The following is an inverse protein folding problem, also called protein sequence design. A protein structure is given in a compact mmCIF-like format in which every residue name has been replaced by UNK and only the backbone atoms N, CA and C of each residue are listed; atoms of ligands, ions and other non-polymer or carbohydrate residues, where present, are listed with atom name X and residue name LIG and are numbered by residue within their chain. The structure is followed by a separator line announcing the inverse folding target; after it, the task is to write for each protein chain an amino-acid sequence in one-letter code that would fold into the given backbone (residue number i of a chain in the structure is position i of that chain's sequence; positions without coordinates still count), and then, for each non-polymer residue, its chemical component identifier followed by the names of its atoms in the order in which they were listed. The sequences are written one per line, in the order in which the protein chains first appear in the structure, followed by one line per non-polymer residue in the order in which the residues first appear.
data_IF_951380624167
#
_entry.id   IF_951380624167
#
_cell.length_a   1.000
_cell.length_b   1.000
_cell.length_c   1.000
_cell.angle_alpha   90.00
_cell.angle_beta   90.00
_cell.angle_gamma   90.00
#
_symmetry.space_group_name_H-M   'P 1'
#
loop_
_entity.id
_entity.type
_entity.pdbx_description
1 polymer ?
#
# COMPACT_ATOMS: atom_id res chain seq x y z
N UNK A 1 13.58 24.36 -15.79
CA UNK A 1 14.49 24.07 -14.93
C UNK A 1 13.56 22.33 -14.61
N UNK A 2 13.64 21.29 -14.94
CA UNK A 2 13.26 20.28 -14.67
C UNK A 2 13.40 19.67 -13.02
N UNK A 3 11.84 19.56 -12.58
CA UNK A 3 12.25 19.53 -11.17
C UNK A 3 12.83 17.86 -10.82
N UNK A 4 14.24 18.24 -10.56
CA UNK A 4 15.07 16.47 -9.86
C UNK A 4 13.23 16.17 -9.17
N UNK A 5 13.18 14.73 -9.58
CA UNK A 5 11.94 13.91 -8.75
C UNK A 5 13.05 13.83 -7.77
N UNK A 6 12.43 14.10 -6.39
CA UNK A 6 13.25 13.09 -5.30
C UNK A 6 13.17 11.64 -5.33
N UNK A 7 14.23 10.59 -5.24
CA UNK A 7 13.25 9.09 -4.88
C UNK A 7 13.23 8.98 -3.87
N UNK A 8 11.84 8.97 -3.18
CA UNK A 8 11.73 8.29 -1.68
C UNK A 8 11.43 6.84 -1.23
N UNK A 9 12.06 6.11 -2.35
CA UNK A 9 12.48 4.61 -2.27
C UNK A 9 13.57 4.44 -3.59
N UNK A 10 14.34 3.50 -2.97
CA UNK A 10 15.30 2.96 -4.23
C UNK A 10 15.74 1.44 -3.52
N UNK A 11 15.40 0.87 -4.50
CA UNK A 11 15.69 -0.80 -4.62
C UNK A 11 17.12 -0.97 -4.95
N UNK A 12 17.57 -1.69 -5.01
CA UNK A 12 18.47 -2.48 -6.07
C UNK A 12 19.23 -3.79 -5.76
N UNK A 13 19.25 -4.25 -6.65
CA UNK A 13 19.43 -5.72 -6.59
C UNK A 13 18.79 -6.70 -5.05
N UNK A 14 17.39 -6.53 -4.96
CA UNK A 14 16.81 -7.12 -3.89
C UNK A 14 16.91 -8.75 -4.42
N UNK A 15 17.00 -9.40 -3.42
CA UNK A 15 16.70 -10.88 -3.68
C UNK A 15 15.84 -11.18 -1.72
N UNK A 16 14.70 -11.65 -1.72
CA UNK A 16 13.93 -12.21 -0.93
C UNK A 16 13.74 -13.59 -0.61
N UNK A 17 14.68 -14.37 0.61
CA UNK A 17 14.24 -15.63 0.39
C UNK A 17 13.86 -16.28 1.63
N UNK A 18 13.04 -17.25 1.51
CA UNK A 18 12.22 -18.06 3.03
C UNK A 18 13.41 -18.90 3.29
N UNK A 19 13.97 -18.97 4.82
CA UNK A 19 14.86 -19.86 4.53
C UNK A 19 14.47 -21.40 4.57
N UNK A 20 13.41 -22.29 5.05
CA UNK A 20 12.75 -23.58 4.61
C UNK A 20 12.96 -23.75 2.90
N UNK A 21 13.00 -22.57 1.88
CA UNK A 21 12.24 -22.90 0.80
C UNK A 21 13.79 -22.72 -0.18
N UNK A 22 13.57 -23.83 -1.30
CA UNK A 22 14.85 -23.83 -1.77
C UNK A 22 14.76 -22.86 -3.06
N UNK A 23 14.12 -22.48 -3.54
CA UNK A 23 13.37 -20.81 -4.26
C UNK A 23 13.60 -19.59 -3.47
N UNK A 24 14.32 -18.32 -3.98
CA UNK A 24 14.16 -17.36 -3.70
C UNK A 24 12.63 -16.44 -4.20
N UNK A 25 11.75 -15.53 -3.85
CA UNK A 25 10.22 -15.51 -3.53
C UNK A 25 10.53 -13.87 -4.68
N UNK A 26 11.16 -13.20 -4.20
CA UNK A 26 11.98 -11.83 -4.93
C UNK A 26 13.54 -12.22 -5.66
N UNK A 27 13.81 -12.04 -7.22
CA UNK A 27 14.78 -12.41 -7.35
C UNK A 27 15.53 -11.25 -8.02
N UNK A 28 16.85 -10.67 -7.90
CA UNK A 28 17.28 -9.07 -8.57
C UNK A 28 16.23 -8.44 -8.55
N UNK A 29 15.79 -8.13 -7.98
CA UNK A 29 14.34 -6.59 -7.65
C UNK A 29 15.40 -5.12 -7.37
N UNK A 30 15.29 -4.65 -8.80
CA UNK A 30 15.62 -3.30 -8.88
C UNK A 30 14.54 -2.01 -9.25
N UNK A 31 14.27 -0.62 -8.53
CA UNK A 31 13.08 -0.38 -8.84
C UNK A 31 13.23 1.07 -7.74
N UNK A 32 12.77 2.58 -8.82
CA UNK A 32 13.09 3.95 -7.95
C UNK A 32 11.49 4.10 -8.07
N UNK A 33 11.02 4.87 -6.49
CA UNK A 33 9.56 5.35 -6.73
C UNK A 33 10.41 7.08 -5.92
N UNK A 34 8.97 7.54 -6.72
CA UNK A 34 9.62 9.14 -6.31
C UNK A 34 8.52 9.84 -5.13
N UNK A 35 8.95 10.87 -4.60
CA UNK A 35 7.89 11.33 -3.69
C UNK A 35 6.55 11.52 -4.69
N UNK A 36 5.65 11.61 -3.93
CA UNK A 36 4.43 11.64 -4.82
C UNK A 36 3.85 10.95 -5.97
N UNK A 37 4.30 9.51 -5.67
CA UNK A 37 4.31 8.44 -6.70
C UNK A 37 2.98 7.71 -6.29
N UNK A 38 2.42 6.71 -6.95
CA UNK A 38 1.63 5.64 -6.62
C UNK A 38 2.55 4.47 -7.12
N UNK A 39 2.73 3.42 -6.45
CA UNK A 39 3.25 2.28 -7.13
C UNK A 39 2.27 1.06 -6.65
N UNK A 40 1.92 0.30 -7.69
CA UNK A 40 0.92 -0.41 -6.88
C UNK A 40 1.57 -2.17 -7.41
N UNK A 41 1.74 -2.96 -6.09
CA UNK A 41 1.82 -4.07 -6.30
C UNK A 41 0.85 -5.38 -6.90
N UNK A 42 1.15 -5.95 -7.74
CA UNK A 42 -0.20 -6.76 -8.37
C UNK A 42 0.83 -8.10 -8.36
N UNK A 43 -0.29 -9.39 -7.95
CA UNK A 43 0.46 -10.75 -8.11
C UNK A 43 -0.48 -12.01 -7.15
N UNK A 44 -0.50 -13.07 -7.87
CA UNK A 44 -1.12 -14.25 -7.21
C UNK A 44 -0.67 -14.06 -5.71
N UNK A 45 -1.50 -15.52 -4.59
CA UNK A 45 -1.19 -15.58 -3.29
C UNK A 45 0.06 -15.95 -3.40
N UNK A 46 1.15 -15.75 -2.32
CA UNK A 46 2.23 -16.22 -1.97
C UNK A 46 3.63 -15.94 -3.24
N UNK A 47 3.53 -14.83 -4.04
CA UNK A 47 4.13 -14.08 -4.53
C UNK A 47 5.35 -13.48 -4.23
N UNK A 48 5.16 -13.34 -2.48
CA UNK A 48 5.74 -12.28 -2.01
C UNK A 48 5.43 -10.62 -2.09
N UNK A 49 4.48 -10.43 -2.15
CA UNK A 49 4.02 -9.17 -1.66
C UNK A 49 4.15 -8.48 -0.40
N UNK A 50 3.75 -9.40 0.41
CA UNK A 50 3.44 -9.26 1.71
C UNK A 50 5.40 -9.43 2.28
N UNK A 51 6.34 -9.92 1.65
CA UNK A 51 7.34 -9.78 2.12
C UNK A 51 8.54 -8.73 1.46
N UNK A 52 7.55 -8.57 0.43
CA UNK A 52 8.29 -7.37 -0.15
C UNK A 52 8.06 -5.90 0.66
N UNK A 53 6.85 -6.13 1.15
CA UNK A 53 6.03 -4.76 1.93
C UNK A 53 6.85 -5.03 3.46
N UNK A 54 7.35 -6.03 4.11
CA UNK A 54 7.81 -5.81 5.55
C UNK A 54 9.21 -5.95 5.19
N UNK A 55 10.14 -6.20 4.29
CA UNK A 55 11.21 -5.85 3.82
C UNK A 55 11.46 -4.16 3.79
N UNK A 56 10.25 -3.88 2.55
CA UNK A 56 10.56 -2.16 2.96
C UNK A 56 10.17 -1.25 4.36
N UNK A 57 9.35 -1.99 5.29
CA UNK A 57 8.59 -1.30 6.50
C UNK A 57 9.93 -2.03 7.56
N UNK A 58 10.84 -2.49 6.72
CA UNK A 58 12.78 -3.24 7.96
C UNK A 58 11.41 -3.72 8.70
N UNK A 59 10.73 -5.17 8.75
CA UNK A 59 10.19 -5.70 9.75
C UNK A 59 9.87 -7.15 9.06
N UNK A 60 10.86 -7.46 8.44
CA UNK A 60 10.74 -8.63 7.97
C UNK A 60 11.27 -9.57 8.71
N UNK A 61 10.71 -10.95 8.66
CA UNK A 61 10.85 -11.70 9.63
C UNK A 61 12.39 -12.40 9.96
N UNK A 62 12.86 -13.35 10.87
CA UNK A 62 14.01 -14.00 11.09
C UNK A 62 14.05 -15.02 10.05
N UNK A 63 12.64 -15.46 9.47
CA UNK A 63 12.66 -16.62 9.02
C UNK A 63 12.87 -16.36 6.88
N UNK A 64 13.23 -15.43 6.90
CA UNK A 64 13.47 -14.99 5.97
C UNK A 64 15.12 -14.46 5.36
N UNK A 65 15.74 -14.34 4.28
CA UNK A 65 17.28 -13.62 4.01
C UNK A 65 16.84 -12.97 3.20
N UNK A 66 17.40 -11.86 3.28
CA UNK A 66 17.10 -10.57 2.25
C UNK A 66 19.06 -10.46 1.82
N UNK A 67 19.06 -10.32 0.69
CA UNK A 67 20.19 -9.78 -0.16
C UNK A 67 20.09 -8.05 -1.07
N UNK A 68 20.78 -7.18 -1.07
CA UNK A 68 20.65 -6.17 -1.89
C UNK A 68 20.11 -4.88 -0.86
N UNK A 69 19.66 -3.91 -1.41
CA UNK A 69 19.88 -3.00 -0.71
C UNK A 69 18.14 -2.02 -1.15
N UNK A 70 17.71 -1.16 0.27
CA UNK A 70 16.15 -0.59 -0.13
C UNK A 70 16.95 0.59 0.50
N UNK A 71 17.03 1.46 -0.16
CA UNK A 71 17.81 2.92 0.20
C UNK A 71 15.88 3.70 0.66
N UNK A 72 15.74 4.56 1.43
CA UNK A 72 15.12 5.90 2.09
C UNK A 72 15.64 6.64 2.36
N UNK A 73 15.41 8.29 2.09
CA UNK A 73 15.66 8.95 3.03
C UNK A 73 15.40 9.62 4.53
N UNK A 74 16.70 9.59 5.20
CA UNK A 74 16.64 9.46 6.97
C UNK A 74 15.12 9.75 7.49
N UNK A 75 15.07 9.71 8.18
CA UNK A 75 13.86 9.85 9.06
C UNK A 75 12.08 9.63 7.99
N UNK A 76 12.18 9.22 6.83
CA UNK A 76 11.60 8.28 6.65
C UNK A 76 10.21 7.83 7.17
N UNK A 77 9.23 8.24 7.65
CA UNK A 77 7.67 7.64 8.34
C UNK A 77 6.69 6.75 7.30
N UNK A 78 6.97 6.00 7.59
CA UNK A 78 6.11 4.62 6.90
C UNK A 78 4.97 4.21 7.59
N UNK A 79 3.44 3.92 7.25
CA UNK A 79 2.76 3.97 8.02
C UNK A 79 1.72 2.75 6.78
N UNK A 80 1.44 1.58 7.41
CA UNK A 80 0.47 0.57 6.73
C UNK A 80 -1.10 0.21 7.34
N UNK A 81 -1.53 0.56 6.25
CA UNK A 81 -3.16 0.63 6.25
C UNK A 81 -3.52 -1.08 5.93
N UNK A 82 -3.49 -1.78 6.99
CA UNK A 82 -3.75 -3.66 7.16
C UNK A 82 -5.06 -3.78 6.18
N UNK A 83 -5.38 -5.17 5.60
CA UNK A 83 -6.21 -5.49 4.83
C UNK A 83 -7.50 -5.99 5.73
N UNK A 84 -7.33 -6.29 7.08
CA UNK A 84 -8.39 -6.80 7.76
C UNK A 84 -9.20 -5.42 9.21
N UNK A 85 -10.20 -5.36 8.77
CA UNK A 85 -11.13 -4.15 9.92
C UNK A 85 -10.89 -4.86 10.95
N UNK A 86 -10.10 -5.86 11.28
CA UNK A 86 -9.85 -6.71 12.66
C UNK A 86 -8.84 -5.87 13.73
N UNK A 87 -8.19 -5.14 12.69
CA UNK A 87 -6.83 -3.84 13.33
C UNK A 87 -7.59 -4.00 14.04
N UNK A 88 -8.69 -3.04 14.01
CA UNK A 88 -9.84 -2.53 15.13
C UNK A 88 -9.78 -2.77 16.63
N UNK A 89 -9.31 -2.29 17.43
CA UNK A 89 -9.49 -2.77 18.95
C UNK A 89 -11.42 -2.79 18.68
N UNK A 90 -12.39 -3.83 18.74
CA UNK A 90 -13.69 -3.56 19.30
C UNK A 90 -14.21 -2.92 20.36
N UNK A 91 -13.13 -2.95 21.41
CA UNK A 91 -13.50 -2.41 22.79
C UNK A 91 -13.12 -0.75 22.77
N UNK A 92 -12.58 -0.14 22.11
CA UNK A 92 -11.93 1.23 21.92
C UNK A 92 -12.90 2.11 20.89
N UNK A 93 -13.21 3.22 21.56
CA UNK A 93 -13.23 4.11 20.67
C UNK A 93 -12.61 4.51 19.28
N UNK A 94 -13.40 4.86 18.13
CA UNK A 94 -12.23 5.21 16.82
C UNK A 94 -11.12 6.39 17.74
N UNK A 95 -11.49 7.80 18.19
CA UNK A 95 -10.83 8.73 18.52
C UNK A 95 -10.11 8.38 19.48
N UNK A 96 -10.15 7.47 20.33
CA UNK A 96 -9.36 7.14 21.69
C UNK A 96 -7.86 5.78 20.90
N UNK A 97 -8.30 5.24 20.09
CA UNK A 97 -7.57 4.82 19.22
C UNK A 97 -6.31 5.08 18.31
N UNK A 98 -6.92 6.57 17.46
CA UNK A 98 -6.38 7.24 16.69
C UNK A 98 -5.68 8.26 17.76
N UNK A 99 -5.78 8.80 18.99
CA UNK A 99 -5.17 9.22 19.94
C UNK A 99 -3.72 8.60 20.36
N UNK A 100 -3.96 7.05 20.39
CA UNK A 100 -2.93 6.29 21.14
C UNK A 100 -1.91 5.82 20.21
N UNK A 101 -2.21 6.37 18.58
CA UNK A 101 -1.16 6.36 17.22
C UNK A 101 -0.90 7.09 17.05
N UNK A 102 -1.28 8.63 17.98
CA UNK A 102 -0.80 10.27 17.50
C UNK A 102 0.54 10.49 17.98
N UNK A 103 1.51 10.73 16.80
CA UNK A 103 2.92 11.20 17.32
C UNK A 103 2.93 12.05 18.98
N UNK A 104 3.90 11.37 19.37
CA UNK A 104 3.20 12.31 20.98
C UNK A 104 5.07 13.01 21.34
N UNK A 105 4.90 14.14 21.14
CA UNK A 105 6.34 14.32 21.57
C UNK A 105 6.78 14.41 22.90
N UNK A 106 6.06 14.07 24.49
CA UNK A 106 6.33 13.78 25.23
C UNK A 106 4.96 12.72 25.81
N UNK A 107 5.68 11.86 26.50
CA UNK A 107 4.43 10.81 27.16
C UNK A 107 3.24 11.24 28.20
N UNK A 108 3.67 12.64 28.57
CA UNK A 108 2.54 13.35 29.25
C UNK A 108 1.60 14.68 28.86
N UNK A 109 2.13 14.52 27.56
CA UNK A 109 1.27 15.77 26.42
C UNK A 109 -0.49 15.03 26.59
N UNK A 110 -0.94 15.90 26.65
CA UNK A 110 -2.60 15.72 25.90
C UNK A 110 -2.46 15.63 24.35
N UNK A 111 -3.21 14.23 23.73
CA UNK A 111 -3.51 14.22 22.47
C UNK A 111 -4.15 15.02 21.75
N UNK A 112 -3.40 15.90 20.85
CA UNK A 112 -4.06 16.77 19.89
C UNK A 112 -5.19 16.50 19.27
N UNK A 113 -6.61 17.16 20.15
CA UNK A 113 -7.73 17.01 19.16
C UNK A 113 -7.75 17.34 17.56
N UNK A 114 -7.01 18.29 17.27
CA UNK A 114 -6.83 18.99 15.82
C UNK A 114 -6.16 18.00 15.14
N UNK A 115 -5.54 16.53 15.90
CA UNK A 115 -4.24 15.81 14.99
C UNK A 115 -5.46 14.94 14.86
N UNK A 116 -6.41 14.24 15.76
CA UNK A 116 -7.31 13.27 15.44
C UNK A 116 -8.47 13.85 14.10
N UNK A 117 -8.79 15.24 14.39
CA UNK A 117 -10.18 15.26 13.37
C UNK A 117 -9.20 15.87 12.49
N UNK A 118 -8.02 15.96 11.80
CA UNK A 118 -7.37 15.98 10.69
C UNK A 118 -7.09 14.55 10.18
N UNK A 119 -7.10 13.71 10.88
CA UNK A 119 -6.93 12.34 10.30
C UNK A 119 -7.69 11.39 10.29
N UNK A 120 -9.08 11.45 10.64
CA UNK A 120 -10.79 11.57 9.84
C UNK A 120 -10.61 12.46 9.00
N UNK A 121 -10.56 13.99 8.89
CA UNK A 121 -11.19 14.54 7.73
C UNK A 121 -10.05 13.80 6.61
N UNK A 122 -8.92 13.49 6.35
CA UNK A 122 -7.74 12.98 5.37
C UNK A 122 -8.44 11.49 5.08
N UNK A 123 -9.16 10.76 5.84
CA UNK A 123 -9.90 9.44 5.80
C UNK A 123 -11.17 9.37 5.56
N UNK A 124 -11.61 10.91 4.78
CA UNK A 124 -12.82 11.28 4.57
C UNK A 124 -14.09 10.81 5.40
N UNK A 125 -13.82 10.78 6.75
CA UNK A 125 -14.87 10.45 7.85
C UNK A 125 -15.13 11.65 8.16
N UNK A 126 -16.59 11.58 8.96
CA UNK A 126 -16.83 12.65 9.64
C UNK A 126 -16.25 12.55 10.99
N UNK A 127 -15.90 14.07 11.64
CA UNK A 127 -15.06 13.82 12.90
C UNK A 127 -16.14 13.50 13.78
N UNK A 128 -17.51 13.25 13.83
CA UNK A 128 -18.43 12.71 15.02
C UNK A 128 -18.02 11.20 15.12
N UNK A 129 -17.47 10.79 13.71
CA UNK A 129 -16.62 9.19 14.14
C UNK A 129 -15.86 8.98 14.92
N UNK A 130 -15.11 9.61 16.21
CA UNK A 130 -14.04 9.55 16.89
C UNK A 130 -14.93 9.01 17.72
N UNK A 131 -16.24 9.63 18.21
CA UNK A 131 -16.84 8.91 18.87
C UNK A 131 -17.74 7.60 19.11
N UNK A 132 -17.69 6.37 17.99
CA UNK A 132 -18.42 5.55 17.55
C UNK A 132 -17.16 4.21 17.95
N UNK A 133 -17.79 3.40 18.37
CA UNK A 133 -16.72 1.95 18.56
C UNK A 133 -17.12 1.31 17.08
N UNK A 134 -16.03 0.37 16.60
CA UNK A 134 -15.82 -0.31 15.27
C UNK A 134 -16.97 -1.06 14.97
N UNK A 135 -18.13 -1.33 15.80
CA UNK A 135 -19.11 -2.23 15.38
C UNK A 135 -20.56 -1.12 14.75
N UNK A 136 -20.39 -0.02 15.14
CA UNK A 136 -21.28 0.78 15.20
C UNK A 136 -21.01 1.48 13.67
N UNK A 137 -19.84 0.77 12.67
CA UNK A 137 -19.15 1.56 11.43
C UNK A 137 -19.92 0.45 10.57
N UNK A 138 -20.03 1.41 9.20
CA UNK A 138 -20.12 0.53 8.23
C UNK A 138 -18.88 -0.21 7.81
N UNK A 139 -19.21 -1.39 7.07
CA UNK A 139 -17.48 -2.01 6.41
C UNK A 139 -16.64 -0.90 5.96
N UNK A 140 -17.27 0.42 5.03
CA UNK A 140 -16.75 1.30 4.57
C UNK A 140 -16.34 2.28 5.16
N UNK A 141 -16.93 2.85 6.16
CA UNK A 141 -16.31 3.46 7.28
C UNK A 141 -15.19 2.61 8.14
N UNK A 142 -15.25 1.47 8.39
CA UNK A 142 -14.30 0.82 9.06
C UNK A 142 -12.97 0.74 8.47
N UNK A 143 -13.09 0.67 7.17
CA UNK A 143 -11.73 0.82 6.02
C UNK A 143 -11.23 2.39 6.30
N UNK A 144 -11.98 3.20 5.98
CA UNK A 144 -11.91 4.60 6.33
C UNK A 144 -10.90 5.10 7.55
N UNK A 145 -11.51 3.96 8.72
CA UNK A 145 -10.84 4.53 9.76
C UNK A 145 -9.56 3.62 10.00
N UNK A 146 -9.50 2.75 9.43
CA UNK A 146 -8.32 2.03 9.54
C UNK A 146 -7.00 2.88 9.11
N UNK A 147 -7.92 3.70 7.45
CA UNK A 147 -6.83 4.51 6.51
C UNK A 147 -6.26 6.02 7.83
N UNK A 148 -7.27 6.00 8.82
CA UNK A 148 -7.21 7.46 9.16
C UNK A 148 -5.95 7.22 10.76
N UNK A 149 -6.40 5.89 11.11
CA UNK A 149 -5.02 5.58 11.96
C UNK A 149 -4.03 5.36 11.24
N UNK A 150 -3.65 5.08 9.91
CA UNK A 150 -2.09 5.37 8.91
C UNK A 150 -1.90 6.82 9.41
N UNK A 151 -2.57 7.54 8.74
CA UNK A 151 -2.92 8.99 8.61
C UNK A 151 -2.56 9.77 9.74
N UNK A 152 -2.79 9.58 10.94
CA UNK A 152 -2.66 10.16 12.15
C UNK A 152 -0.58 10.74 12.50
N UNK A 153 -0.62 9.76 12.15
CA UNK A 153 1.27 9.77 12.44
C UNK A 153 1.90 10.83 11.09
N UNK A 154 1.10 11.17 10.13
CA UNK A 154 1.41 11.54 8.84
C UNK A 154 2.64 11.00 8.23
N UNK A 155 2.67 10.20 7.51
CA UNK A 155 3.58 9.10 7.32
C UNK A 155 4.02 10.17 5.85
N UNK A 156 5.18 9.57 5.36
CA UNK A 156 6.13 10.29 4.07
C UNK A 156 5.26 8.84 3.10
N UNK A 157 5.54 8.03 3.34
CA UNK A 157 4.79 6.31 2.62
C UNK A 157 3.50 6.28 3.38
N UNK A 158 2.71 6.21 2.48
CA UNK A 158 1.34 5.19 2.94
C UNK A 158 1.14 3.72 2.32
N UNK A 159 1.56 2.75 2.72
CA UNK A 159 1.33 1.18 2.38
C UNK A 159 -0.30 0.69 3.11
N UNK A 160 -1.05 0.73 1.51
CA UNK A 160 -2.29 0.08 1.58
C UNK A 160 -2.44 -1.68 1.05
N UNK A 161 -2.97 -2.15 1.81
CA UNK A 161 -2.78 -3.83 1.76
C UNK A 161 -4.03 -4.18 1.55
N UNK A 162 -4.39 -4.58 0.47
CA UNK A 162 -5.84 -4.82 -0.64
C UNK A 162 -6.95 -4.06 0.41
N UNK A 163 -6.80 -2.84 -0.14
CA UNK A 163 -7.86 -1.72 0.56
C UNK A 163 -9.30 -2.34 -0.19
N UNK A 164 -9.27 -2.84 -1.25
CA UNK A 164 -10.87 -2.49 -1.48
C UNK A 164 -11.70 -4.29 -1.48
N UNK A 165 -10.74 -5.40 -0.30
CA UNK A 165 -11.41 -6.32 -0.36
C UNK A 165 -12.47 -5.97 1.04
N UNK A 166 -13.49 -6.29 0.56
CA UNK A 166 -14.79 -6.91 1.30
C UNK A 166 -15.56 -5.34 1.33
N UNK A 167 -15.51 -4.79 0.24
CA UNK A 167 -16.46 -3.37 0.00
C UNK A 167 -16.91 -3.36 -1.58
N UNK A 168 -17.93 -2.77 -1.53
CA UNK A 168 -18.45 -2.37 -3.03
C UNK A 168 -17.56 -1.73 -4.19
N UNK A 169 -17.77 -2.12 -5.53
CA UNK A 169 -17.26 -1.44 -6.21
C UNK A 169 -17.42 0.42 -6.49
N UNK A 170 -18.18 1.21 -5.93
CA UNK A 170 -18.33 2.27 -5.82
C UNK A 170 -17.62 3.09 -4.90
N UNK A 171 -17.56 2.07 -3.82
CA UNK A 171 -16.59 2.47 -2.24
C UNK A 171 -15.28 1.95 -2.81
N UNK A 172 -14.91 0.91 -3.66
CA UNK A 172 -13.43 0.90 -3.72
C UNK A 172 -12.79 2.01 -4.72
N UNK A 173 -13.57 2.35 -6.06
CA UNK A 173 -13.13 3.20 -6.98
C UNK A 173 -12.77 4.79 -6.20
N UNK A 174 -13.77 5.35 -5.37
CA UNK A 174 -13.35 6.57 -4.54
C UNK A 174 -12.10 6.00 -3.40
N UNK A 175 -12.03 5.31 -2.85
CA UNK A 175 -11.02 5.17 -1.88
C UNK A 175 -9.81 4.94 -3.05
N UNK A 176 -9.65 4.22 -4.03
CA UNK A 176 -8.25 4.09 -4.97
C UNK A 176 -7.96 5.74 -5.38
N UNK A 177 -8.83 6.14 -5.88
CA UNK A 177 -8.80 7.79 -6.46
C UNK A 177 -8.50 8.92 -5.41
N UNK A 178 -9.08 8.40 -3.50
CA UNK A 178 -8.71 9.00 -2.52
C UNK A 178 -6.71 8.93 -2.70
N UNK A 179 -6.26 7.33 -2.41
CA UNK A 179 -4.87 7.55 -2.61
C UNK A 179 -4.35 7.85 -3.30
N UNK A 180 -4.72 8.03 -5.07
CA UNK A 180 -3.84 8.90 -5.88
C UNK A 180 -3.84 10.48 -5.44
N UNK A 181 -5.27 10.90 -4.82
CA UNK A 181 -5.11 12.38 -4.24
C UNK A 181 -4.35 13.01 -3.64
N UNK A 182 -3.78 11.84 -2.15
CA UNK A 182 -3.11 12.10 -1.55
C UNK A 182 -1.49 11.61 -1.62
N UNK A 183 -1.56 10.71 -2.80
CA UNK A 183 -0.06 10.91 -3.78
C UNK A 183 0.30 12.72 -4.60
N UNK A 184 -0.40 12.58 -5.37
CA UNK A 184 -0.47 13.79 -6.60
C UNK A 184 -0.61 15.08 -5.51
N UNK A 185 -1.71 15.23 -4.79
CA UNK A 185 -1.52 16.36 -4.23
C UNK A 185 -1.35 16.83 -2.98
N UNK A 186 -1.00 15.99 -2.40
CA UNK A 186 -0.09 16.20 -0.98
C UNK A 186 0.91 15.64 -0.75
N UNK A 187 1.82 15.20 -2.29
CA UNK A 187 2.90 14.95 -1.74
C UNK A 187 3.48 13.38 -1.13
N UNK A 188 2.44 12.82 -1.17
CA UNK A 188 2.81 11.35 0.08
C UNK A 188 2.93 10.55 -1.42
N UNK A 189 3.86 9.58 -0.47
CA UNK A 189 4.44 8.23 -1.97
C UNK A 189 3.58 6.95 -1.34
N UNK A 190 2.86 6.75 -2.62
CA UNK A 190 1.68 5.50 -1.71
C UNK A 190 2.07 4.02 -2.72
N UNK A 191 1.89 2.79 -1.90
CA UNK A 191 2.25 1.51 -2.11
C UNK A 191 0.80 1.30 -2.16
N UNK A 192 0.36 0.87 -3.30
CA UNK A 192 -0.80 -0.42 -2.86
C UNK A 192 -0.76 -1.55 -3.30
N UNK A 193 -1.30 -2.55 -2.85
CA UNK A 193 -1.10 -4.28 -2.73
C UNK A 193 -2.69 -4.10 -3.29
N UNK A 194 -3.09 -4.51 -4.37
CA UNK A 194 -4.14 -5.21 -5.03
C UNK A 194 -4.13 -6.41 -5.84
N UNK A 195 -4.96 -7.07 -5.90
CA UNK A 195 -5.77 -7.89 -7.08
C UNK A 195 -6.53 -7.14 -8.29
N UNK A 196 -6.99 -6.41 -7.85
CA UNK A 196 -8.24 -5.41 -8.88
C UNK A 196 -7.16 -4.55 -9.47
N UNK A 197 -6.60 -4.87 -10.76
CA UNK A 197 -6.12 -4.29 -11.92
C UNK A 197 -6.50 -3.19 -12.53
N UNK A 198 -7.66 -3.66 -12.17
CA UNK A 198 -8.96 -2.47 -12.44
C UNK A 198 -8.49 -1.00 -11.91
N UNK A 199 -8.79 -0.92 -10.86
CA UNK A 199 -9.00 0.40 -10.09
C UNK A 199 -7.41 0.73 -10.17
N UNK A 200 -6.13 -0.04 -9.85
CA UNK A 200 -4.46 0.00 -10.38
C UNK A 200 -4.06 0.93 -11.60
N UNK A 201 -4.98 0.31 -12.54
CA UNK A 201 -4.89 1.29 -13.84
C UNK A 201 -5.19 2.74 -14.07
N UNK A 202 -5.74 2.73 -13.27
CA UNK A 202 -6.36 4.32 -13.04
C UNK A 202 -5.59 5.30 -12.40
N UNK A 203 -5.16 4.31 -11.35
CA UNK A 203 -4.22 5.45 -10.43
C UNK A 203 -3.08 5.65 -10.35
N UNK A 204 -2.35 4.31 -10.44
CA UNK A 204 -0.70 4.19 -10.60
C UNK A 204 0.20 4.77 -11.46
N UNK A 205 1.41 5.20 -11.18
CA UNK A 205 1.79 6.17 -11.65
C UNK A 205 3.18 4.44 -12.45
N UNK A 206 3.15 3.78 -11.58
CA UNK A 206 4.05 2.34 -11.47
C UNK A 206 3.12 1.36 -11.40
N UNK A 207 3.50 0.08 -11.81
CA UNK A 207 3.49 -1.42 -11.29
C UNK A 207 3.99 -2.30 -11.13
N UNK A 208 4.32 -2.93 -10.08
CA UNK A 208 4.82 -4.36 -9.93
C UNK A 208 4.20 -5.33 -9.84
N UNK A 209 4.47 -6.19 -11.04
CA UNK A 209 4.01 -7.59 -10.97
C UNK A 209 4.75 -8.40 -10.30
N UNK A 210 4.23 -9.70 -9.55
CA UNK A 210 4.92 -10.80 -8.89
C UNK A 210 4.21 -11.37 -9.41
N UNK A 211 4.99 -12.46 -10.42
CA UNK A 211 4.00 -13.46 -10.44
C UNK A 211 4.87 -14.74 -9.64
N UNK A 212 4.53 -15.30 -8.84
CA UNK A 212 4.58 -16.46 -7.64
C UNK A 212 4.56 -17.97 -8.47
N UNK A 213 5.88 -18.75 -8.13
CA UNK A 213 6.03 -20.20 -9.09
C UNK A 213 4.85 -20.98 -9.11
N UNK A 214 4.61 -20.71 -10.45
CA UNK A 214 3.39 -21.56 -10.98
C UNK A 214 3.49 -23.30 -10.73
N UNK A 215 4.54 -23.90 -11.08
CA UNK A 215 5.16 -25.32 -11.05
C UNK A 215 6.40 -25.53 -10.24
N UNK A 216 6.70 -26.38 -10.28
CA UNK A 216 8.14 -26.32 -9.38
C UNK A 216 9.43 -26.07 -10.25
N UNK A 217 9.08 -25.86 -11.78
CA UNK A 217 10.38 -25.86 -13.07
C UNK A 217 10.44 -24.43 -13.14
N UNK A 218 8.89 -23.40 -12.88
CA UNK A 218 8.80 -21.96 -12.86
C UNK A 218 9.76 -20.98 -12.25
N UNK A 219 10.99 -20.28 -12.61
CA UNK A 219 11.15 -18.95 -12.07
C UNK A 219 9.98 -17.86 -11.73
N UNK A 220 10.14 -17.32 -10.26
CA UNK A 220 9.24 -15.96 -10.11
C UNK A 220 9.91 -15.42 -11.41
N UNK A 221 8.58 -14.46 -12.19
CA UNK A 221 8.81 -13.66 -12.26
C UNK A 221 8.47 -12.18 -12.17
N UNK A 222 9.27 -11.27 -12.20
CA UNK A 222 8.96 -9.73 -12.06
C UNK A 222 9.42 -9.01 -13.04
N UNK A 223 7.84 -8.35 -13.08
CA UNK A 223 7.73 -7.30 -14.00
C UNK A 223 7.54 -6.05 -13.30
N UNK A 224 8.18 -4.71 -13.65
CA UNK A 224 8.35 -3.74 -13.63
C UNK A 224 7.59 -2.82 -14.73
N UNK A 225 6.24 -1.97 -14.81
CA UNK A 225 6.06 -1.62 -16.06
C UNK A 225 4.98 -0.61 -15.63
N UNK A 226 4.22 0.29 -16.28
CA UNK A 226 3.67 1.56 -16.05
C UNK A 226 2.05 1.50 -16.91
N UNK A 227 0.87 1.70 -16.73
CA UNK A 227 -0.25 1.49 -16.63
C UNK A 227 -0.58 1.90 -17.99
N UNK A 228 0.11 2.47 -18.87
CA UNK A 228 0.27 2.83 -20.30
C UNK A 228 1.28 2.20 -21.17
N UNK A 229 2.31 1.24 -20.65
CA UNK A 229 2.40 0.11 -21.15
C UNK A 229 1.60 -0.94 -21.55
N UNK A 230 1.04 -1.55 -20.32
CA UNK A 230 0.28 -2.62 -20.20
C UNK A 230 -1.23 -2.59 -21.20
N UNK A 231 -1.66 -1.09 -21.45
CA UNK A 231 -3.02 -0.83 -22.17
C UNK A 231 -2.47 -0.78 -23.74
N UNK A 232 -1.39 -0.71 -23.74
CA UNK A 232 -0.58 -0.52 -25.30
C UNK A 232 -0.07 -1.83 -25.52
N UNK A 233 -0.46 -2.85 -24.88
CA UNK A 233 0.09 -3.92 -25.18
C UNK A 233 1.46 -4.18 -25.49
N UNK A 234 2.23 -3.06 -24.81
CA UNK A 234 3.79 -3.10 -24.30
C UNK A 234 4.44 -3.51 -23.00
N UNK A 235 3.71 -4.28 -22.59
CA UNK A 235 4.26 -5.12 -21.38
C UNK A 235 4.18 -6.95 -21.45
N UNK A 236 4.64 -6.89 -20.04
CA UNK A 236 4.84 -8.61 -20.19
C UNK A 236 3.79 -9.73 -20.43
N UNK A 237 3.76 -10.89 -20.43
CA UNK A 237 2.85 -11.84 -21.20
C UNK A 237 1.92 -12.18 -19.89
N UNK A 238 2.09 -11.99 -18.86
CA UNK A 238 1.27 -12.05 -18.23
C UNK A 238 0.38 -10.99 -17.50
N UNK A 239 0.88 -9.56 -17.57
CA UNK A 239 0.35 -8.44 -17.37
C UNK A 239 -0.52 -8.07 -18.73
N UNK A 240 -0.59 -8.02 -20.18
CA UNK A 240 -1.29 -8.59 -20.72
C UNK A 240 -2.79 -9.16 -20.63
N UNK A 241 -2.61 -10.46 -20.23
CA UNK A 241 -3.16 -11.37 -19.97
C UNK A 241 -4.59 -11.38 -18.59
N UNK A 242 -3.82 -10.56 -17.59
CA UNK A 242 -4.80 -9.89 -16.95
C UNK A 242 -5.72 -8.43 -17.15
N UNK A 243 -4.90 -8.33 -18.26
CA UNK A 243 -5.59 -6.81 -18.75
C UNK A 243 -6.70 -7.44 -19.89
N UNK A 244 -6.34 -8.32 -20.63
CA UNK A 244 -7.19 -8.90 -21.65
C UNK A 244 -8.72 -9.67 -20.74
N UNK A 245 -8.18 -10.26 -19.48
CA UNK A 245 -9.16 -11.08 -18.84
C UNK A 245 -10.10 -9.74 -17.71
N UNK A 246 -9.73 -8.48 -18.12
CA UNK A 246 -11.02 -7.31 -17.82
C UNK A 246 -11.46 -7.67 -18.52
N UNK A 247 -13.29 -7.55 -18.14
CA UNK A 247 -14.80 -7.27 -18.96
C UNK A 247 -14.85 -6.01 -19.82
N UNK A 248 -15.08 -6.11 -21.17
CA UNK A 248 -14.42 -5.49 -22.33
C UNK A 248 -15.66 -4.39 -22.39
N UNK A 249 -16.12 -4.09 -21.11
CA UNK A 249 -17.53 -2.98 -20.88
C UNK A 249 -16.82 -1.86 -20.26
N UNK A 250 -15.53 -1.35 -19.74
CA UNK A 250 -14.74 -1.03 -19.00
C UNK A 250 -14.30 0.73 -19.48
N UNK A 251 -14.34 1.00 -20.97
CA UNK A 251 -14.31 1.48 -21.26
C UNK A 251 -15.11 3.16 -21.38
#
# INVERSE_FOLDING_TARGET
MKNKKTAMIDITALDIKQNNHAKSLITDLSLSINEGEVLAIIGTSGSGKSALINAIMNSLSADFTLKGNILMPPNTRISLVPQSINALNPTAKIGSQLIQFSPRKKWYQRADKNLVNNALTLAQLPVSVANLYPHQLSGGMAKRALSALAFIQNPDIIIADEPSCGVNDEFAEALFQHYKQLAHKKKKTVIIVSHDIKYVLDIADHILILQGVVNQESLSSIEYTTPKKITQGNSGSYSQALWQALPKNWN
#
